data_IF_553878988303
#
_entry.id   IF_553878988303
#
_cell.length_a   1.000
_cell.length_b   1.000
_cell.length_c   1.000
_cell.angle_alpha   90.00
_cell.angle_beta   90.00
_cell.angle_gamma   90.00
#
_symmetry.space_group_name_H-M   'P 1'
#
loop_
_entity.id
_entity.type
_entity.pdbx_description
1 polymer ?
#
# COMPACT_ATOMS: atom_id res chain seq x y z
N UNK A 1 -29.96 95.14 3.78
CA UNK A 1 -28.64 94.91 3.95
C UNK A 1 -28.57 93.15 4.52
N UNK A 2 -28.88 91.91 3.81
CA UNK A 2 -28.30 90.92 3.88
C UNK A 2 -27.97 89.73 3.04
N UNK A 3 -26.52 90.00 2.49
CA UNK A 3 -26.56 88.47 1.01
C UNK A 3 -27.03 87.65 1.35
N UNK A 4 -27.29 86.71 0.82
CA UNK A 4 -27.25 85.38 0.34
C UNK A 4 -26.50 84.83 -0.71
N UNK A 5 -25.77 84.21 -0.37
CA UNK A 5 -24.83 83.77 -1.63
C UNK A 5 -25.33 82.35 -1.50
N UNK A 6 -25.11 81.88 -2.63
CA UNK A 6 -25.56 80.43 -2.90
C UNK A 6 -24.19 79.19 -3.38
N UNK A 7 -23.86 78.30 -2.72
CA UNK A 7 -22.93 77.39 -2.94
C UNK A 7 -23.05 76.81 -4.33
N UNK A 8 -22.25 76.18 -4.75
CA UNK A 8 -21.85 75.53 -6.27
C UNK A 8 -22.07 74.13 -5.76
N UNK A 9 -23.22 73.34 -6.66
CA UNK A 9 -23.31 72.36 -6.60
C UNK A 9 -21.79 71.22 -7.16
N UNK A 10 -21.13 70.41 -5.37
CA UNK A 10 -20.26 69.49 -5.74
C UNK A 10 -21.16 68.38 -6.67
N UNK A 11 -20.89 67.81 -7.76
CA UNK A 11 -21.60 66.60 -8.61
C UNK A 11 -20.35 65.34 -7.69
N UNK A 12 -20.42 64.63 -6.82
CA UNK A 12 -19.76 63.64 -6.32
C UNK A 12 -19.99 62.33 -7.59
N UNK A 13 -18.87 62.13 -8.51
CA UNK A 13 -18.53 61.27 -9.41
C UNK A 13 -17.90 59.83 -8.88
N UNK A 14 -18.72 59.13 -8.22
CA UNK A 14 -18.79 57.56 -7.76
C UNK A 14 -17.78 56.67 -8.43
N UNK A 15 -16.98 57.01 -8.77
CA UNK A 15 -15.62 56.04 -9.32
C UNK A 15 -15.94 54.72 -8.73
N UNK A 16 -16.93 53.47 -8.65
CA UNK A 16 -16.81 51.99 -8.51
C UNK A 16 -15.57 51.42 -8.85
N UNK A 17 -14.38 51.84 -8.43
CA UNK A 17 -13.49 50.84 -8.47
C UNK A 17 -13.97 48.63 -8.48
N UNK A 18 -14.51 48.59 -9.26
CA UNK A 18 -14.59 46.90 -9.35
C UNK A 18 -13.62 46.03 -9.18
N UNK A 19 -13.30 45.68 -7.78
CA UNK A 19 -12.08 44.78 -7.61
C UNK A 19 -12.62 43.27 -8.52
N UNK A 20 -11.66 42.70 -9.42
CA UNK A 20 -11.76 41.59 -10.27
C UNK A 20 -11.16 40.70 -8.86
N UNK A 21 -12.06 39.91 -8.25
CA UNK A 21 -11.26 38.57 -7.18
C UNK A 21 -10.89 37.86 -8.23
N UNK A 22 -9.47 37.34 -8.38
CA UNK A 22 -8.26 36.80 -8.78
C UNK A 22 -8.76 35.29 -7.73
N UNK A 23 -9.78 34.56 -8.16
CA UNK A 23 -9.53 33.38 -7.78
C UNK A 23 -8.59 32.68 -8.01
N UNK A 24 -7.77 32.11 -7.38
CA UNK A 24 -6.75 31.24 -7.99
C UNK A 24 -7.42 29.86 -8.35
N UNK A 25 -7.27 29.62 -9.17
CA UNK A 25 -7.71 28.09 -9.94
C UNK A 25 -7.26 27.14 -8.96
N UNK A 26 -7.53 26.22 -8.39
CA UNK A 26 -7.10 25.15 -7.97
C UNK A 26 -6.42 24.31 -9.20
N UNK A 27 -5.20 24.11 -9.17
CA UNK A 27 -4.29 23.04 -10.21
C UNK A 27 -4.81 21.60 -9.93
N UNK A 28 -6.05 21.27 -11.09
CA UNK A 28 -5.82 19.78 -11.38
C UNK A 28 -4.39 18.50 -10.56
N UNK A 29 -4.66 17.77 -9.36
CA UNK A 29 -3.55 16.56 -9.41
C UNK A 29 -3.39 15.75 -10.11
N UNK A 30 -2.42 15.82 -10.41
CA UNK A 30 -2.05 14.85 -10.96
C UNK A 30 -2.95 13.44 -11.28
N UNK A 31 -3.31 12.44 -11.93
CA UNK A 31 -3.88 10.95 -11.79
C UNK A 31 -2.98 10.21 -11.05
N UNK A 32 -3.47 9.59 -10.32
CA UNK A 32 -2.83 8.38 -10.04
C UNK A 32 -1.75 7.45 -10.79
N UNK A 33 -2.83 7.46 -12.29
CA UNK A 33 -2.16 6.77 -13.66
C UNK A 33 -0.72 7.43 -14.46
N UNK A 34 -1.33 8.73 -14.03
CA UNK A 34 0.14 9.70 -14.76
C UNK A 34 1.05 9.20 -13.47
N UNK A 35 1.05 9.97 -12.40
CA UNK A 35 1.58 9.31 -11.69
C UNK A 35 2.80 8.19 -11.75
N UNK A 36 2.21 6.79 -11.95
CA UNK A 36 2.60 5.17 -11.68
C UNK A 36 3.74 5.41 -12.68
N UNK A 37 3.01 6.19 -14.24
CA UNK A 37 3.83 6.02 -15.48
C UNK A 37 5.22 6.76 -15.37
N UNK A 38 5.05 8.03 -14.40
CA UNK A 38 6.44 9.05 -14.21
C UNK A 38 7.28 8.14 -13.01
N UNK A 39 6.90 7.42 -12.51
CA UNK A 39 7.47 7.36 -10.73
C UNK A 39 7.72 5.63 -10.72
N UNK A 40 6.80 4.80 -11.39
CA UNK A 40 7.00 3.54 -10.81
C UNK A 40 6.78 2.49 -12.14
N UNK A 41 6.51 3.05 -13.17
CA UNK A 41 6.13 2.03 -14.59
C UNK A 41 7.70 1.48 -14.81
N UNK A 42 8.44 2.31 -15.10
CA UNK A 42 10.00 1.46 -15.75
C UNK A 42 10.57 0.68 -14.85
N UNK A 43 10.15 0.23 -13.49
CA UNK A 43 10.55 -0.63 -12.75
C UNK A 43 9.49 -1.97 -12.65
N UNK A 44 8.44 -1.70 -12.02
CA UNK A 44 7.30 -2.37 -11.80
C UNK A 44 6.04 -3.04 -13.19
N UNK A 45 6.08 -2.33 -14.07
CA UNK A 45 5.15 -2.71 -15.52
C UNK A 45 5.38 -4.08 -15.38
N UNK A 46 7.03 -4.86 -15.45
CA UNK A 46 7.27 -6.06 -15.99
C UNK A 46 8.14 -6.68 -15.09
N UNK A 47 8.13 -5.61 -13.57
CA UNK A 47 8.93 -6.33 -13.21
C UNK A 47 10.90 -6.43 -13.53
N UNK A 48 10.87 -5.39 -13.83
CA UNK A 48 12.54 -5.72 -14.68
C UNK A 48 13.83 -5.38 -13.83
N UNK A 49 13.89 -6.03 -12.68
CA UNK A 49 14.82 -6.38 -11.88
C UNK A 49 14.96 -7.49 -10.84
N UNK A 50 15.97 -8.56 -10.17
CA UNK A 50 15.21 -9.46 -9.43
C UNK A 50 14.95 -8.82 -8.04
N UNK A 51 14.08 -9.05 -7.42
CA UNK A 51 12.59 -8.75 -6.34
C UNK A 51 12.44 -7.42 -6.43
N UNK A 52 12.07 -7.07 -7.63
CA UNK A 52 11.06 -5.77 -8.46
C UNK A 52 9.64 -6.57 -8.59
N UNK A 53 8.67 -6.72 -7.30
CA UNK A 53 7.34 -7.21 -7.90
C UNK A 53 6.54 -6.69 -9.02
N UNK A 54 6.03 -7.19 -10.10
CA UNK A 54 5.30 -6.46 -11.52
C UNK A 54 4.02 -6.34 -10.91
N UNK A 55 3.59 -5.27 -11.67
CA UNK A 55 2.73 -4.56 -11.61
C UNK A 55 0.76 -5.29 -11.03
N UNK A 56 0.70 -6.64 -11.49
CA UNK A 56 -0.31 -7.34 -10.85
C UNK A 56 0.03 -8.31 -9.82
N UNK A 57 1.21 -8.31 -9.02
CA UNK A 57 1.73 -8.80 -7.57
C UNK A 57 1.33 -7.00 -6.27
N UNK A 58 1.75 -5.32 -7.44
CA UNK A 58 1.29 -4.78 -6.48
C UNK A 58 -0.25 -4.70 -6.28
N UNK A 59 -0.81 -5.00 -7.17
CA UNK A 59 -2.51 -4.81 -7.55
C UNK A 59 -3.20 -5.39 -6.46
N UNK A 60 -2.70 -6.74 -6.18
CA UNK A 60 -3.12 -7.34 -4.90
C UNK A 60 -2.88 -6.97 -3.49
N UNK A 61 -2.25 -5.79 -3.55
CA UNK A 61 -2.49 -5.42 -2.00
C UNK A 61 -3.33 -3.86 -1.90
N UNK A 62 -3.44 -4.33 -0.89
CA UNK A 62 -4.45 -3.21 -0.13
C UNK A 62 -4.33 -1.88 -0.55
N UNK A 63 -4.96 -0.62 -0.89
CA UNK A 63 -4.12 0.95 -0.77
C UNK A 63 -3.55 1.53 -0.11
N UNK A 64 -3.73 0.85 1.47
CA UNK A 64 -2.68 1.09 2.88
C UNK A 64 -1.46 0.44 3.07
N UNK A 65 -1.40 -0.61 2.20
CA UNK A 65 -0.10 -1.56 2.32
C UNK A 65 0.89 -0.70 1.16
N UNK A 66 0.26 -0.45 0.33
CA UNK A 66 0.96 0.18 -1.15
C UNK A 66 1.42 1.77 -0.02
N UNK A 67 0.39 2.08 0.54
CA UNK A 67 1.25 3.45 0.97
C UNK A 67 1.90 3.28 2.01
N UNK A 68 1.90 2.13 3.04
CA UNK A 68 2.83 1.87 3.97
C UNK A 68 4.51 1.58 3.25
N UNK A 69 4.18 1.17 2.12
CA UNK A 69 5.22 0.56 1.46
C UNK A 69 6.24 1.85 0.87
N UNK A 70 5.18 2.83 0.65
CA UNK A 70 5.69 4.22 0.04
C UNK A 70 6.65 4.94 1.32
N UNK A 71 5.64 5.00 2.28
CA UNK A 71 6.30 5.68 3.58
C UNK A 71 6.99 5.00 4.84
N UNK A 72 7.20 4.30 5.24
CA UNK A 72 7.98 3.27 5.75
C UNK A 72 8.43 2.19 5.28
N UNK A 73 8.02 1.38 4.55
CA UNK A 73 8.39 0.14 3.76
C UNK A 73 9.68 0.18 2.86
N UNK A 74 9.56 -0.47 2.07
CA UNK A 74 10.84 -1.44 1.03
C UNK A 74 11.17 0.09 -0.43
N UNK A 75 9.60 0.63 -0.44
CA UNK A 75 9.67 1.78 -1.08
C UNK A 75 10.24 2.95 -0.89
N UNK A 76 10.42 3.17 0.39
CA UNK A 76 10.30 4.84 1.10
C UNK A 76 11.04 5.45 0.33
N UNK A 77 12.14 5.63 -0.39
CA UNK A 77 13.05 6.08 -0.90
C UNK A 77 12.70 6.52 -2.29
N UNK A 78 11.76 5.90 -2.76
CA UNK A 78 10.88 6.39 -4.35
C UNK A 78 9.57 6.77 -3.75
N UNK A 79 9.04 6.90 -2.65
CA UNK A 79 8.11 7.34 -2.06
C UNK A 79 8.64 8.84 -1.17
N UNK A 80 9.46 9.14 -1.10
CA UNK A 80 10.13 10.62 -0.17
C UNK A 80 10.02 11.55 -1.34
N UNK A 81 10.09 11.70 -2.73
CA UNK A 81 9.71 12.83 -3.64
C UNK A 81 7.83 12.89 -3.91
N UNK A 82 7.50 12.03 -3.14
CA UNK A 82 5.90 12.31 -3.57
C UNK A 82 5.22 12.81 -2.38
N UNK A 83 3.79 13.33 -2.30
CA UNK A 83 3.55 14.13 -1.40
C UNK A 83 2.49 13.02 -0.94
N UNK A 84 2.05 12.92 0.11
CA UNK A 84 1.26 12.11 0.84
C UNK A 84 -0.16 11.87 0.33
N UNK A 85 -0.64 12.93 -1.17
CA UNK A 85 -1.67 13.08 -1.78
C UNK A 85 -1.26 12.16 -2.96
N UNK A 86 -0.33 12.50 -3.42
CA UNK A 86 0.15 11.26 -4.65
C UNK A 86 0.54 10.20 -4.15
N UNK A 87 1.22 9.89 -3.08
CA UNK A 87 1.33 8.40 -3.01
C UNK A 87 0.28 7.77 -2.71
N UNK A 88 -1.09 8.01 -2.22
CA UNK A 88 -2.62 7.68 -1.92
C UNK A 88 -3.15 7.37 -3.22
N UNK A 89 -2.99 8.50 -3.90
CA UNK A 89 -3.53 8.54 -5.75
C UNK A 89 -2.78 7.64 -6.42
N UNK A 90 -1.52 7.03 -6.48
CA UNK A 90 -0.93 6.22 -6.97
C UNK A 90 -1.28 4.38 -6.67
N UNK A 91 -1.27 4.31 -5.38
CA UNK A 91 -1.94 3.16 -4.59
C UNK A 91 -3.37 3.04 -4.84
N UNK A 92 -4.79 4.07 -4.88
CA UNK A 92 -5.70 3.90 -5.04
C UNK A 92 -5.98 3.38 -7.09
N UNK A 93 -5.08 4.19 -7.96
CA UNK A 93 -5.01 3.64 -8.87
C UNK A 93 -4.46 2.11 -8.79
N UNK A 94 -3.38 1.83 -8.39
CA UNK A 94 -3.01 0.61 -8.36
C UNK A 94 -3.52 -1.01 -8.12
N UNK A 95 -4.43 -0.25 -6.61
CA UNK A 95 -4.81 -2.01 -5.99
C UNK A 95 -6.27 -2.09 -6.73
N UNK A 96 -6.59 -3.66 -6.61
CA UNK A 96 -7.77 -3.88 -7.46
C UNK A 96 -8.26 -4.34 -5.73
N UNK A 97 -8.15 -4.78 -4.74
CA UNK A 97 -8.17 -4.73 -3.22
C UNK A 97 -9.11 -3.73 -3.23
N UNK A 98 -10.63 -4.08 -3.07
CA UNK A 98 -12.24 -3.26 -2.05
C UNK A 98 -11.52 -3.57 -0.79
N UNK A 99 -11.81 -1.69 -0.33
CA UNK A 99 -11.63 -1.66 0.80
C UNK A 99 -12.24 -2.42 2.15
N UNK A 100 -13.37 -3.39 1.80
CA UNK A 100 -14.19 -3.94 2.83
C UNK A 100 -13.51 -5.02 3.47
N UNK A 101 -11.80 -5.32 3.42
CA UNK A 101 -11.87 -6.19 4.45
C UNK A 101 -11.55 -6.00 5.62
N UNK A 102 -12.63 -7.01 6.46
CA UNK A 102 -12.83 -6.93 7.59
C UNK A 102 -11.65 -6.99 8.43
N UNK A 103 -11.88 -6.02 9.42
CA UNK A 103 -10.58 -6.03 10.26
C UNK A 103 -9.97 -7.76 10.55
N UNK A 104 -8.44 -7.91 10.71
CA UNK A 104 -7.94 -9.05 10.64
C UNK A 104 -8.46 -9.43 12.11
N UNK A 105 -9.45 -10.87 11.78
CA UNK A 105 -9.76 -11.82 13.33
C UNK A 105 -8.84 -11.55 13.49
N UNK A 106 -8.47 -11.77 14.74
CA UNK A 106 -7.63 -12.19 16.17
C UNK A 106 -6.95 -13.54 15.97
N UNK A 107 -5.34 -13.55 15.26
CA UNK A 107 -5.71 -14.76 14.77
C UNK A 107 -5.67 -15.69 15.98
N UNK A 108 -6.02 -16.82 15.75
CA UNK A 108 -6.57 -18.15 16.12
C UNK A 108 -5.36 -18.25 17.39
N UNK A 109 -5.41 -18.30 18.51
CA UNK A 109 -4.52 -18.70 19.16
C UNK A 109 -4.75 -19.85 19.92
N UNK A 110 -4.02 -20.75 20.49
CA UNK A 110 -3.92 -22.40 20.50
C UNK A 110 -4.06 -21.95 22.18
N UNK A 111 -4.75 -22.66 22.91
CA UNK A 111 -5.71 -22.51 24.44
C UNK A 111 -4.34 -22.86 25.50
N UNK A 112 -3.55 -23.99 24.56
CA UNK A 112 -2.34 -23.94 25.44
C UNK A 112 -0.90 -24.03 24.08
N UNK A 113 0.12 -23.21 24.77
CA UNK A 113 1.59 -23.31 24.14
C UNK A 113 2.35 -24.22 24.76
N UNK A 114 2.14 -25.61 23.89
CA UNK A 114 3.46 -26.83 23.95
C UNK A 114 4.64 -26.26 23.27
N UNK A 115 5.85 -26.96 24.04
CA UNK A 115 7.08 -26.86 23.89
C UNK A 115 7.39 -27.25 22.18
N UNK A 116 8.00 -26.15 21.67
CA UNK A 116 8.25 -26.51 20.08
C UNK A 116 9.94 -27.83 19.74
N UNK A 117 9.44 -28.25 19.74
CA UNK A 117 10.51 -29.67 19.13
C UNK A 117 10.43 -29.90 18.33
N UNK A 118 11.76 -29.24 17.61
CA UNK A 118 11.62 -29.94 15.93
C UNK A 118 12.57 -30.66 15.94
N UNK A 119 11.77 -32.27 15.04
CA UNK A 119 13.20 -33.40 15.36
C UNK A 119 13.53 -33.55 14.22
N UNK A 120 14.67 -34.34 13.06
CA UNK A 120 14.89 -34.02 12.15
C UNK A 120 13.58 -33.91 10.73
N UNK A 121 12.49 -34.40 10.96
CA UNK A 121 11.40 -34.14 10.37
C UNK A 121 11.09 -32.44 10.25
N UNK A 122 11.65 -31.95 11.24
CA UNK A 122 10.93 -30.84 11.38
C UNK A 122 11.75 -29.48 10.63
N UNK A 123 10.64 -28.73 9.94
CA UNK A 123 11.42 -27.07 9.29
C UNK A 123 11.71 -26.01 9.86
N UNK A 124 12.97 -25.64 9.74
CA UNK A 124 13.72 -24.73 10.78
C UNK A 124 13.30 -23.40 10.08
N UNK A 125 13.35 -23.06 8.72
CA UNK A 125 13.21 -22.24 7.86
C UNK A 125 12.13 -22.83 6.62
N UNK A 126 12.51 -21.91 5.26
CA UNK A 126 11.55 -21.73 4.00
C UNK A 126 12.08 -23.83 3.55
N UNK A 127 13.26 -24.23 3.86
CA UNK A 127 13.91 -25.20 3.51
C UNK A 127 14.21 -26.37 4.30
N UNK A 128 13.99 -27.38 4.09
CA UNK A 128 14.69 -28.45 5.31
C UNK A 128 16.09 -28.46 5.52
N UNK A 129 16.91 -27.80 4.58
CA UNK A 129 18.52 -28.12 4.37
C UNK A 129 18.77 -26.70 4.34
N UNK A 130 19.76 -25.96 4.45
CA UNK A 130 20.99 -25.14 3.53
C UNK A 130 20.84 -24.35 2.38
N UNK A 131 20.83 -26.09 1.58
CA UNK A 131 20.42 -25.66 0.11
C UNK A 131 18.62 -25.21 -0.16
N UNK A 132 18.17 -25.48 0.46
CA UNK A 132 16.68 -24.57 0.86
C UNK A 132 15.76 -25.51 -0.22
N UNK A 133 16.36 -26.31 0.16
CA UNK A 133 15.62 -28.08 -0.34
C UNK A 133 13.77 -27.84 -0.09
N UNK A 134 12.92 -27.89 -1.17
CA UNK A 134 11.56 -27.52 -0.90
C UNK A 134 10.36 -29.30 -0.35
N UNK A 135 11.26 -30.00 0.20
CA UNK A 135 10.89 -31.32 0.44
C UNK A 135 11.31 -32.01 1.18
N UNK A 136 9.93 -32.88 2.13
CA UNK A 136 10.30 -33.75 3.12
C UNK A 136 11.05 -35.13 2.82
N UNK A 137 12.37 -35.44 3.53
CA UNK A 137 12.83 -36.77 2.95
C UNK A 137 12.31 -38.24 3.20
N UNK A 138 11.86 -37.48 4.34
CA UNK A 138 10.84 -38.53 5.51
C UNK A 138 9.24 -37.73 5.94
N UNK A 139 8.35 -38.19 5.02
CA UNK A 139 7.32 -37.07 5.02
C UNK A 139 6.39 -37.69 6.16
N UNK A 140 6.12 -39.10 6.38
CA UNK A 140 5.48 -39.68 7.43
C UNK A 140 4.70 -40.62 6.54
N UNK A 141 4.24 -40.29 5.24
CA UNK A 141 2.97 -40.62 4.34
C UNK A 141 3.88 -41.34 3.38
N UNK A 142 2.90 -42.09 2.52
CA UNK A 142 3.41 -42.30 1.37
C UNK A 142 2.69 -42.00 -0.22
N UNK A 143 3.40 -42.05 -1.08
CA UNK A 143 2.69 -41.32 -2.72
C UNK A 143 1.61 -41.91 -3.02
N UNK A 144 0.64 -42.84 -2.41
CA UNK A 144 -0.48 -43.50 -2.88
C UNK A 144 -1.18 -42.94 -1.71
N UNK A 145 -1.08 -42.24 -0.42
CA UNK A 145 -1.28 -41.78 0.50
C UNK A 145 -1.89 -40.24 -0.40
N UNK A 146 -1.26 -39.44 -1.13
CA UNK A 146 -1.50 -38.08 -1.39
C UNK A 146 -2.38 -37.84 -1.44
N UNK A 147 -3.23 -38.52 -3.10
CA UNK A 147 -4.67 -38.08 -3.14
C UNK A 147 -6.28 -37.94 -1.72
N UNK A 148 -5.66 -38.60 -0.81
CA UNK A 148 -6.46 -38.91 0.37
C UNK A 148 -6.14 -37.42 1.61
N UNK A 149 -4.97 -36.83 1.09
CA UNK A 149 -4.58 -35.59 1.83
C UNK A 149 -6.08 -34.36 2.24
N UNK A 150 -6.14 -33.88 3.28
CA UNK A 150 -7.26 -32.92 3.70
C UNK A 150 -6.00 -31.90 4.32
N UNK A 151 -6.75 -30.80 3.57
CA UNK A 151 -6.05 -28.97 4.14
C UNK A 151 -6.88 -29.47 5.82
N UNK A 152 -5.49 -29.70 6.70
CA UNK A 152 -6.23 -29.35 8.51
C UNK A 152 -6.02 -27.59 8.60
N UNK A 153 -5.49 -27.01 8.33
CA UNK A 153 -5.33 -25.44 8.77
C UNK A 153 -4.78 -24.95 7.37
N UNK A 154 -5.04 -23.90 7.45
CA UNK A 154 -3.92 -22.60 6.61
C UNK A 154 -4.11 -21.67 7.30
N UNK A 155 -3.13 -20.72 7.26
CA UNK A 155 -2.96 -19.47 8.00
C UNK A 155 -2.74 -18.52 7.07
N UNK A 156 -3.04 -17.00 7.13
CA UNK A 156 -2.73 -15.64 6.02
C UNK A 156 -2.43 -14.37 7.06
N UNK A 157 -1.12 -13.85 6.74
CA UNK A 157 -0.95 -12.59 7.08
C UNK A 157 -1.90 -11.39 6.96
N UNK A 158 -2.70 -10.91 7.37
CA UNK A 158 -3.33 -9.90 6.88
C UNK A 158 -2.86 -8.71 5.65
N UNK A 159 -2.85 -8.48 5.25
CA UNK A 159 -2.92 -6.97 4.22
C UNK A 159 -1.11 -7.65 3.50
N UNK A 160 -0.57 -9.06 3.48
CA UNK A 160 0.25 -9.66 2.87
C UNK A 160 -0.47 -10.96 1.82
N UNK A 161 0.73 -10.85 0.73
CA UNK A 161 0.17 -11.52 -0.31
C UNK A 161 1.47 -12.51 -0.30
N UNK A 162 2.75 -12.04 0.16
CA UNK A 162 3.78 -13.27 0.86
C UNK A 162 4.46 -12.99 1.63
N UNK A 163 5.25 -14.17 2.03
CA UNK A 163 6.08 -13.74 3.17
C UNK A 163 7.06 -13.50 2.90
N UNK A 164 7.66 -12.38 3.14
CA UNK A 164 9.04 -11.55 2.87
C UNK A 164 10.04 -11.57 3.43
N UNK A 165 10.19 -12.68 4.58
CA UNK A 165 11.40 -13.84 5.36
C UNK A 165 11.23 -14.93 5.50
N UNK A 166 12.28 -15.62 5.96
CA UNK A 166 12.43 -17.15 6.40
C UNK A 166 11.63 -16.62 7.96
N UNK A 167 10.72 -17.59 8.28
CA UNK A 167 9.94 -17.92 9.41
C UNK A 167 11.25 -18.16 10.79
N UNK A 168 11.22 -17.60 12.01
CA UNK A 168 11.51 -18.05 12.77
C UNK A 168 10.41 -19.22 14.10
N UNK A 169 10.88 -20.36 13.76
CA UNK A 169 10.53 -21.22 14.83
C UNK A 169 10.82 -21.55 16.13
N UNK A 170 10.54 -20.33 17.18
CA UNK A 170 11.03 -20.22 18.81
C UNK A 170 10.36 -21.19 19.46
N UNK A 171 10.90 -21.91 20.66
CA UNK A 171 9.77 -21.77 21.50
C UNK A 171 10.71 -23.07 22.85
#
# INVERSE_FOLDING_TARGET
>A
MTRSAALPNVSFLFFVLAFVSFVPGAAAQPSGAALYAAHCQQCHEAGGAARVPPRDVIAALTVDRIVASLETGVMRVQGEALTAGERRAIATYLSTVRSDAAPAASAPRCETAPEVRLDDSGWRAWGATLANDRNQRRPGFTAAQVPALKLKWAYGFDGENAAAANPTIAG
#
